data_IF_526992281366
#
_entry.id   IF_526992281366
#
_cell.length_a   1.000
_cell.length_b   1.000
_cell.length_c   1.000
_cell.angle_alpha   90.00
_cell.angle_beta   90.00
_cell.angle_gamma   90.00
#
_symmetry.space_group_name_H-M   'P 1'
#
loop_
_entity.id
_entity.type
_entity.pdbx_description
1 polymer ?
#
# COMPACT_ATOMS: atom_id res chain seq x y z
N UNK A 1 -10.40 19.50 14.45
CA UNK A 1 -9.33 19.40 13.66
C UNK A 1 -8.29 18.47 13.66
N UNK A 2 -7.90 17.57 14.38
CA UNK A 2 -6.78 16.67 14.72
C UNK A 2 -5.49 16.78 14.29
N UNK A 3 -4.51 17.70 14.65
CA UNK A 3 -3.30 17.22 14.31
C UNK A 3 -2.72 15.94 14.18
N UNK A 4 -2.02 15.72 12.63
CA UNK A 4 -1.16 15.13 12.64
C UNK A 4 -0.05 15.46 13.85
N UNK A 5 0.25 14.73 14.63
CA UNK A 5 1.90 14.97 15.33
C UNK A 5 2.81 15.13 14.93
N UNK A 6 3.72 15.80 15.14
CA UNK A 6 5.38 16.10 14.25
C UNK A 6 5.80 14.51 13.88
N UNK A 7 5.41 14.95 12.28
CA UNK A 7 6.19 14.09 11.22
C UNK A 7 7.23 12.86 12.12
N UNK A 8 7.04 11.88 12.83
CA UNK A 8 8.10 10.75 12.73
C UNK A 8 8.96 10.22 11.49
N UNK A 9 9.98 10.44 11.47
CA UNK A 9 10.93 9.82 10.59
C UNK A 9 10.63 8.60 10.05
N UNK A 10 10.23 8.68 8.71
CA UNK A 10 9.84 7.37 7.96
C UNK A 10 11.03 6.79 7.25
N UNK A 11 11.26 5.19 6.98
CA UNK A 11 11.84 4.74 5.90
C UNK A 11 11.70 4.99 4.73
N UNK A 12 12.54 6.04 3.74
CA UNK A 12 11.90 6.49 2.32
C UNK A 12 11.48 5.28 1.22
N UNK A 13 11.97 3.62 1.96
CA UNK A 13 11.77 2.45 1.39
C UNK A 13 10.21 1.69 1.59
N UNK A 14 10.08 1.70 3.10
CA UNK A 14 9.38 0.80 3.44
C UNK A 14 8.08 1.93 4.36
N UNK A 15 8.17 3.33 4.62
CA UNK A 15 7.07 4.16 5.50
C UNK A 15 7.31 4.07 6.75
N UNK A 16 8.10 3.00 7.46
CA UNK A 16 8.20 2.27 8.68
C UNK A 16 8.66 3.78 9.90
N UNK A 17 7.90 4.05 10.65
CA UNK A 17 8.55 4.88 11.41
C UNK A 17 10.24 4.47 11.87
N UNK A 18 10.77 5.59 11.82
CA UNK A 18 12.16 5.26 11.99
C UNK A 18 12.34 6.16 13.95
N UNK A 19 13.56 5.25 14.09
CA UNK A 19 14.24 6.37 15.48
C UNK A 19 14.87 7.66 15.15
N UNK A 20 14.87 8.70 16.43
CA UNK A 20 15.29 9.56 15.88
C UNK A 20 16.58 9.72 14.78
N UNK A 21 17.23 10.47 14.08
CA UNK A 21 17.90 10.45 13.27
C UNK A 21 18.65 9.00 12.40
N UNK A 22 17.81 8.07 12.82
CA UNK A 22 18.01 7.55 11.63
C UNK A 22 17.15 7.72 10.10
N UNK A 23 18.16 7.18 9.03
CA UNK A 23 17.71 7.39 7.80
C UNK A 23 17.56 5.90 6.83
N UNK A 24 17.30 4.96 7.50
CA UNK A 24 16.46 3.74 7.26
C UNK A 24 16.41 2.71 8.51
N UNK A 25 15.35 1.73 8.40
CA UNK A 25 15.10 0.87 9.33
C UNK A 25 16.11 -0.28 8.99
N UNK A 26 16.44 -1.39 10.09
CA UNK A 26 17.29 -2.03 10.13
C UNK A 26 16.85 -2.89 8.80
N UNK A 27 15.12 -3.63 8.43
CA UNK A 27 14.79 -4.57 7.46
C UNK A 27 15.52 -4.04 5.98
N UNK A 28 15.06 -2.33 5.85
CA UNK A 28 15.62 -2.46 4.65
C UNK A 28 17.42 -1.95 4.19
N UNK A 29 17.55 -1.87 4.93
CA UNK A 29 19.41 -2.38 5.40
C UNK A 29 19.69 -3.72 4.80
N UNK A 30 19.30 -4.76 5.53
CA UNK A 30 19.28 -5.86 5.19
C UNK A 30 18.86 -6.55 4.62
N UNK A 31 17.97 -6.23 3.83
CA UNK A 31 17.31 -6.76 2.69
C UNK A 31 16.78 -5.88 1.79
N UNK A 32 17.20 -5.33 0.25
CA UNK A 32 16.49 -4.67 -0.43
C UNK A 32 14.99 -5.10 -0.60
N UNK A 33 14.18 -4.47 -0.70
CA UNK A 33 12.82 -5.29 -1.29
C UNK A 33 12.70 -5.04 -2.64
N UNK A 34 11.89 -5.73 -3.34
CA UNK A 34 11.35 -5.91 -4.66
C UNK A 34 10.61 -4.23 -5.43
N UNK A 35 10.66 -3.28 -4.30
CA UNK A 35 9.97 -1.85 -4.47
C UNK A 35 10.76 -0.96 -4.30
N UNK A 36 10.30 0.55 -5.11
CA UNK A 36 11.46 1.15 -4.84
C UNK A 36 11.31 2.44 -3.20
N UNK A 37 9.33 2.02 -3.10
CA UNK A 37 8.90 2.91 -2.59
C UNK A 37 7.60 2.88 -1.65
N UNK A 38 7.07 2.88 -0.68
CA UNK A 38 5.86 2.61 -0.42
C UNK A 38 6.06 3.85 0.36
N UNK A 39 4.43 4.43 -0.20
CA UNK A 39 3.58 5.62 0.99
C UNK A 39 2.63 5.62 1.16
N UNK A 40 2.85 5.78 2.66
CA UNK A 40 1.56 5.76 3.83
C UNK A 40 1.04 6.97 4.08
N UNK A 41 -0.32 6.47 4.00
CA UNK A 41 -0.97 8.01 4.03
C UNK A 41 -1.37 7.70 5.56
N UNK A 42 -1.46 6.60 6.42
CA UNK A 42 -2.02 6.70 7.86
C UNK A 42 -1.23 5.65 8.63
N UNK A 43 -1.45 5.23 9.78
CA UNK A 43 -0.63 4.48 10.65
C UNK A 43 -1.99 3.11 10.47
N UNK A 44 -1.61 2.01 10.34
CA UNK A 44 -2.68 1.12 10.94
C UNK A 44 -2.53 0.96 12.50
N UNK A 45 -2.96 1.92 13.35
CA UNK A 45 -3.29 2.54 14.59
C UNK A 45 -4.47 3.07 15.05
N UNK A 46 -4.87 3.10 16.28
CA UNK A 46 -5.65 3.99 16.92
C UNK A 46 -7.42 3.99 15.62
N UNK A 47 -7.67 5.03 15.91
CA UNK A 47 -9.08 5.24 15.19
C UNK A 47 -8.91 4.88 13.64
N UNK A 48 -7.58 4.70 12.81
CA UNK A 48 -7.51 4.38 11.72
C UNK A 48 -7.63 2.61 11.65
N UNK A 49 -7.73 2.22 12.57
CA UNK A 49 -7.54 0.98 12.27
C UNK A 49 -9.13 0.36 12.42
N UNK A 50 -10.02 1.12 12.92
CA UNK A 50 -11.64 1.21 12.63
C UNK A 50 -11.88 1.48 11.43
N UNK A 51 -11.78 2.51 11.10
CA UNK A 51 -11.84 2.74 9.96
C UNK A 51 -11.52 1.98 8.73
N UNK A 52 -10.53 1.03 8.63
CA UNK A 52 -9.92 0.30 7.74
C UNK A 52 -10.76 -0.87 7.56
N UNK A 53 -11.08 -1.40 8.80
CA UNK A 53 -11.71 -2.17 8.88
C UNK A 53 -13.49 -2.01 8.48
N UNK A 54 -13.92 -0.66 8.98
CA UNK A 54 -15.39 -0.60 8.50
C UNK A 54 -15.22 -0.54 6.97
N UNK A 55 -14.52 0.12 6.24
CA UNK A 55 -14.04 0.02 5.14
C UNK A 55 -13.91 -1.72 4.19
N UNK A 56 -13.05 -2.20 4.40
CA UNK A 56 -13.21 -3.73 4.29
C UNK A 56 -13.92 -4.80 4.64
N UNK A 57 -14.43 -4.85 5.57
CA UNK A 57 -15.36 -5.77 6.52
C UNK A 57 -17.24 -5.42 6.71
N UNK A 58 -17.05 -4.14 7.16
CA UNK A 58 -18.33 -3.67 6.81
C UNK A 58 -19.29 -2.66 5.20
N UNK A 59 -18.26 -3.16 4.66
CA UNK A 59 -18.52 -2.57 2.93
C UNK A 59 -18.82 -1.44 2.96
N UNK A 60 -18.37 -0.12 3.94
CA UNK A 60 -18.75 1.56 3.65
C UNK A 60 -17.56 1.57 2.37
N UNK A 61 -18.05 1.70 1.52
CA UNK A 61 -17.83 1.75 0.19
C UNK A 61 -17.83 3.17 -0.28
N UNK A 62 -18.11 4.23 0.67
CA UNK A 62 -18.37 5.49 0.66
C UNK A 62 -16.90 5.65 1.12
N UNK A 63 -16.55 5.15 2.29
CA UNK A 63 -15.25 5.77 2.63
C UNK A 63 -14.06 5.38 1.78
N UNK A 64 -14.07 5.40 0.41
CA UNK A 64 -13.08 5.00 -0.76
C UNK A 64 -12.91 6.24 -1.14
N UNK A 65 -14.03 7.23 -1.09
CA UNK A 65 -13.46 8.57 -1.51
C UNK A 65 -12.44 9.64 -0.53
N UNK A 66 -13.11 9.74 0.79
CA UNK A 66 -12.10 10.01 2.51
C UNK A 66 -10.87 9.34 1.79
N UNK A 67 -10.77 8.14 2.19
CA UNK A 67 -9.29 7.83 1.93
C UNK A 67 -8.61 7.85 1.05
N UNK A 68 -8.97 7.55 -0.31
CA UNK A 68 -8.53 8.15 -1.36
C UNK A 68 -7.87 10.01 -1.38
N UNK A 69 -8.30 10.73 -0.73
CA UNK A 69 -8.13 12.15 -0.39
C UNK A 69 -7.05 11.84 0.72
N UNK A 70 -7.19 11.22 1.42
CA UNK A 70 -5.63 10.92 2.77
C UNK A 70 -4.58 10.39 1.56
N UNK A 71 -4.81 9.52 0.08
CA UNK A 71 -3.76 9.11 0.15
C UNK A 71 -3.20 9.63 -1.22
N UNK A 72 -4.10 10.68 -1.51
CA UNK A 72 -3.61 11.79 -2.55
C UNK A 72 -3.21 12.83 -1.41
N UNK A 73 -2.97 13.33 -0.61
CA UNK A 73 -2.08 14.05 0.24
C UNK A 73 -0.63 14.02 0.60
N UNK A 74 -0.80 12.48 1.04
CA UNK A 74 0.16 11.76 1.24
C UNK A 74 0.93 11.38 0.00
N UNK A 75 0.77 11.31 -1.09
CA UNK A 75 0.98 11.46 -2.27
C UNK A 75 1.92 12.80 -2.64
N UNK A 76 1.36 13.78 -2.40
CA UNK A 76 2.05 15.25 -3.38
C UNK A 76 2.80 15.76 -1.64
N UNK A 77 2.97 15.54 -0.71
CA UNK A 77 3.93 15.54 0.16
C UNK A 77 4.94 14.48 0.41
N UNK A 78 4.66 13.69 -0.50
CA UNK A 78 6.38 12.36 -0.56
C UNK A 78 7.08 13.07 -0.89
N UNK A 79 8.62 12.61 -0.17
CA UNK A 79 9.86 13.51 -0.62
C UNK A 79 10.92 12.15 -0.71
N UNK A 80 11.36 12.28 -1.49
CA UNK A 80 11.40 13.12 -3.07
C UNK A 80 9.79 13.13 -3.50
N UNK A 81 9.38 14.16 -4.11
CA UNK A 81 7.96 14.02 -4.78
C UNK A 81 7.63 13.02 -6.24
N UNK A 82 6.70 12.34 -6.50
CA UNK A 82 6.45 11.58 -7.97
C UNK A 82 6.50 12.36 -8.74
N UNK A 83 7.50 12.11 -9.79
CA UNK A 83 7.47 12.67 -10.99
C UNK A 83 6.35 12.10 -12.21
N UNK A 84 5.81 12.83 -12.75
CA UNK A 84 4.79 12.63 -13.86
C UNK A 84 3.85 11.59 -13.59
N UNK A 85 3.68 11.12 -14.49
CA UNK A 85 1.91 9.84 -14.65
C UNK A 85 2.73 8.62 -14.20
N UNK A 86 1.86 7.59 -13.21
CA UNK A 86 2.29 6.90 -12.77
C UNK A 86 1.00 5.97 -13.34
N UNK A 87 1.60 4.42 -13.62
CA UNK A 87 -0.05 3.57 -13.86
C UNK A 87 -0.02 2.94 -12.87
N UNK A 88 -1.57 2.97 -11.99
CA UNK A 88 -2.03 2.44 -10.76
C UNK A 88 -2.38 1.02 -11.17
N UNK A 89 -1.92 0.48 -9.97
CA UNK A 89 -2.23 -0.87 -10.07
C UNK A 89 -2.69 -1.60 -8.90
N UNK A 90 -4.04 -2.55 -8.96
CA UNK A 90 -4.69 -2.56 -7.30
C UNK A 90 -4.36 -3.69 -7.58
N UNK A 91 -3.54 -4.08 -6.04
CA UNK A 91 -3.44 -5.63 -5.60
C UNK A 91 -5.00 -6.30 -5.58
N UNK A 92 -4.71 -7.26 -6.32
CA UNK A 92 -6.01 -8.27 -6.47
C UNK A 92 -6.55 -8.87 -5.09
N UNK A 93 -7.58 -9.00 -4.70
CA UNK A 93 -8.51 -9.41 -3.22
C UNK A 93 -8.20 -11.29 -4.05
N UNK A 94 -8.47 -11.50 -2.76
CA UNK A 94 -8.75 -13.62 -3.00
C UNK A 94 -9.90 -13.84 -3.63
N UNK A 95 -10.23 -14.81 -4.30
CA UNK A 95 -11.82 -15.04 -4.68
C UNK A 95 -12.69 -14.88 -3.83
N UNK A 96 -12.01 -15.36 -2.46
CA UNK A 96 -13.13 -15.80 -1.20
C UNK A 96 -13.27 -14.43 -0.62
N UNK A 97 -12.72 -13.48 -0.82
CA UNK A 97 -13.08 -12.37 -0.34
C UNK A 97 -14.06 -11.41 -1.47
N UNK A 98 -13.36 -11.87 -2.80
CA UNK A 98 -14.51 -11.23 -3.37
C UNK A 98 -16.18 -11.46 -3.22
N UNK A 99 -15.81 -12.51 -3.24
CA UNK A 99 -16.89 -13.69 -3.01
C UNK A 99 -17.83 -12.83 -1.65
N UNK A 100 -17.04 -12.72 -0.35
CA UNK A 100 -17.77 -12.44 0.24
C UNK A 100 -18.36 -10.73 0.62
N UNK A 101 -17.50 -9.99 0.40
CA UNK A 101 -17.54 -8.75 0.21
C UNK A 101 -18.39 -7.86 -1.01
N UNK A 102 -18.01 -8.61 -2.50
CA UNK A 102 -18.65 -8.05 -3.70
C UNK A 102 -17.66 -7.05 -4.60
N UNK A 103 -16.34 -6.62 -3.89
CA UNK A 103 -15.34 -5.63 -4.42
C UNK A 103 -14.15 -5.95 -3.80
N UNK A 104 -13.18 -5.25 -4.62
CA UNK A 104 -11.82 -5.10 -4.43
C UNK A 104 -11.16 -3.88 -3.82
N UNK A 105 -11.35 -3.26 -2.79
CA UNK A 105 -11.23 -2.33 -1.66
C UNK A 105 -9.96 -1.27 -2.38
N UNK A 106 -8.59 -2.42 -2.94
CA UNK A 106 -7.57 -2.06 -3.30
C UNK A 106 -7.91 -1.24 -4.82
N UNK A 107 -8.90 -1.53 -5.57
CA UNK A 107 -9.47 -1.45 -6.91
C UNK A 107 -9.56 -0.06 -7.09
N UNK A 108 -11.35 0.41 -5.90
CA UNK A 108 -12.02 1.29 -5.65
C UNK A 108 -10.87 2.74 -5.44
N UNK A 109 -10.14 2.27 -4.20
CA UNK A 109 -8.89 3.35 -4.28
C UNK A 109 -8.14 3.60 -5.21
N UNK A 110 -7.66 2.53 -5.94
CA UNK A 110 -6.74 2.97 -7.29
C UNK A 110 -7.86 3.95 -8.36
N UNK A 111 -9.02 3.56 -8.64
CA UNK A 111 -10.03 4.02 -9.03
C UNK A 111 -10.61 5.70 -9.06
N UNK A 112 -10.31 5.86 -7.66
CA UNK A 112 -10.67 6.82 -6.73
C UNK A 112 -9.30 8.01 -7.16
N UNK A 113 -8.07 7.06 -6.97
CA UNK A 113 -6.77 8.16 -7.48
C UNK A 113 -6.57 8.60 -8.44
N UNK A 114 -6.73 7.54 -9.60
CA UNK A 114 -6.46 7.57 -10.91
C UNK A 114 -7.58 8.86 -11.37
N UNK A 115 -8.64 9.01 -10.98
CA UNK A 115 -9.82 10.28 -11.74
C UNK A 115 -8.90 11.26 -10.58
N UNK A 116 -8.78 11.34 -9.80
CA UNK A 116 -8.15 12.89 -9.12
C UNK A 116 -6.54 12.98 -9.35
N UNK A 117 -5.77 12.23 -10.14
CA UNK A 117 -4.45 11.99 -10.04
C UNK A 117 -4.05 12.72 -11.97
N UNK A 118 -5.28 12.07 -12.82
CA UNK A 118 -5.21 12.06 -14.43
C UNK A 118 -4.45 10.86 -14.80
N UNK A 119 -4.18 9.76 -13.75
CA UNK A 119 -3.02 8.80 -14.20
C UNK A 119 -3.96 7.61 -14.69
N UNK A 120 -3.52 6.61 -15.21
CA UNK A 120 -3.91 5.54 -16.07
C UNK A 120 -4.35 4.26 -14.87
N UNK A 121 -5.19 3.57 -14.90
CA UNK A 121 -5.54 2.53 -13.95
C UNK A 121 -5.50 1.26 -14.94
N UNK A 122 -5.14 0.39 -14.26
CA UNK A 122 -4.88 -1.37 -14.70
C UNK A 122 -5.42 -2.15 -13.88
N UNK A 123 -6.81 -2.51 -13.84
CA UNK A 123 -7.54 -3.08 -13.21
C UNK A 123 -7.18 -4.59 -12.70
N UNK A 124 -6.33 -5.16 -13.77
CA UNK A 124 -6.18 -6.74 -14.23
C UNK A 124 -4.80 -7.20 -14.64
N UNK A 125 -3.77 -6.38 -14.13
CA UNK A 125 -2.24 -6.51 -14.08
C UNK A 125 -1.51 -7.22 -13.51
N UNK A 126 -2.27 -7.29 -12.84
CA UNK A 126 -1.65 -8.45 -11.29
C UNK A 126 -2.44 -9.80 -11.17
N UNK A 127 -1.54 -10.97 -11.98
CA UNK A 127 -1.80 -12.35 -11.08
C UNK A 127 -0.89 -12.81 -10.38
N UNK A 128 -1.65 -14.05 -9.21
CA UNK A 128 -0.97 -14.52 -8.51
C UNK A 128 -0.49 -15.51 -9.01
N UNK A 129 1.18 -15.22 -8.29
CA UNK A 129 2.32 -16.38 -8.62
C UNK A 129 1.71 -17.85 -8.63
N UNK A 130 2.13 -18.79 -9.50
CA UNK A 130 1.49 -20.12 -9.50
C UNK A 130 2.41 -20.66 -8.13
N UNK A 131 3.22 -20.15 -7.67
CA UNK A 131 4.28 -20.61 -6.82
C UNK A 131 3.56 -20.29 -5.22
N UNK A 132 3.17 -20.62 -4.37
CA UNK A 132 2.18 -20.65 -3.43
C UNK A 132 3.61 -19.98 -2.33
N UNK A 133 3.23 -18.53 -2.22
CA UNK A 133 3.94 -17.74 -1.42
C UNK A 133 2.68 -18.18 0.26
N UNK A 134 3.40 -19.33 0.68
CA UNK A 134 2.80 -18.97 1.83
C UNK A 134 1.67 -18.28 3.01
N UNK A 135 0.90 -18.50 3.84
CA UNK A 135 0.07 -17.36 4.28
C UNK A 135 0.77 -16.47 5.27
N UNK A 136 0.23 -15.47 5.16
CA UNK A 136 1.46 -14.10 5.73
C UNK A 136 0.63 -13.85 7.33
N UNK A 137 -0.37 -14.42 8.24
CA UNK A 137 -0.66 -14.01 9.09
C UNK A 137 0.20 -14.61 10.50
N UNK A 138 1.26 -15.18 10.06
CA UNK A 138 1.85 -15.96 11.43
C UNK A 138 3.52 -15.57 11.02
N UNK A 139 3.74 -14.75 9.99
CA UNK A 139 5.27 -14.17 9.63
C UNK A 139 5.34 -12.80 10.06
N UNK A 140 6.42 -12.82 10.87
CA UNK A 140 7.17 -11.85 11.38
C UNK A 140 7.66 -10.68 9.69
N UNK A 141 8.14 -9.43 9.75
CA UNK A 141 8.15 -8.22 9.10
C UNK A 141 9.30 -8.32 8.17
N UNK A 142 10.04 -9.43 8.86
CA UNK A 142 11.19 -9.73 7.50
C UNK A 142 10.79 -10.95 6.58
N UNK A 143 10.17 -12.07 6.93
CA UNK A 143 9.84 -12.62 6.23
C UNK A 143 8.63 -12.32 5.47
N UNK A 144 7.58 -11.29 6.03
CA UNK A 144 6.98 -10.16 5.03
C UNK A 144 7.64 -9.86 3.60
N UNK A 145 8.70 -9.19 4.06
CA UNK A 145 9.13 -8.06 2.96
C UNK A 145 10.02 -9.41 2.31
N UNK A 146 10.49 -10.62 2.63
CA UNK A 146 11.13 -11.90 1.88
C UNK A 146 9.77 -12.33 0.76
N UNK A 147 8.89 -12.75 1.71
CA UNK A 147 7.40 -13.42 1.17
C UNK A 147 6.24 -12.57 -0.07
N UNK A 148 7.06 -11.35 0.33
CA UNK A 148 6.29 -10.17 -1.16
C UNK A 148 7.22 -10.60 -2.32
N UNK A 149 8.40 -11.08 -2.80
CA UNK A 149 8.62 -11.57 -4.07
C UNK A 149 8.07 -12.37 -4.33
N UNK A 150 7.82 -12.67 -5.85
CA UNK A 150 7.43 -13.89 -5.96
C UNK A 150 5.30 -14.36 -5.17
N UNK A 151 4.42 -13.74 -5.12
CA UNK A 151 3.04 -13.51 -4.95
C UNK A 151 2.43 -13.49 -5.94
N UNK A 152 2.79 -12.14 -6.59
CA UNK A 152 1.95 -11.45 -7.77
C UNK A 152 3.10 -11.46 -8.74
N UNK A 153 2.85 -11.83 -10.19
CA UNK A 153 3.19 -11.65 -11.17
C UNK A 153 2.30 -10.23 -11.96
N UNK A 154 3.26 -8.81 -12.33
CA UNK A 154 2.73 -8.21 -13.34
C UNK A 154 2.36 -8.91 -15.12
N UNK A 155 1.48 -8.60 -15.33
CA UNK A 155 1.76 -9.05 -16.47
C UNK A 155 1.73 -7.83 -17.72
N UNK A 156 2.59 -6.58 -17.09
CA UNK A 156 3.07 -5.14 -17.51
C UNK A 156 3.91 -5.76 -18.57
N UNK A 157 3.58 -5.07 -19.84
CA UNK A 157 4.91 -5.00 -20.88
C UNK A 157 6.00 -4.70 -20.10
N UNK A 158 7.66 -5.17 -20.66
CA UNK A 158 9.04 -4.85 -20.07
C UNK A 158 8.60 -3.03 -20.92
N UNK A 159 9.44 -2.10 -19.37
CA UNK A 159 9.66 -0.72 -19.93
C UNK A 159 8.03 -0.19 -19.31
N UNK A 160 7.12 -0.76 -18.89
CA UNK A 160 5.77 0.19 -18.36
C UNK A 160 6.23 1.35 -17.30
N UNK A 161 7.01 2.22 -17.68
CA UNK A 161 7.22 3.28 -16.95
C UNK A 161 7.38 2.99 -15.66
N UNK A 162 6.77 4.44 -14.32
CA UNK A 162 6.58 3.94 -13.26
C UNK A 162 5.39 3.46 -12.61
N UNK A 163 5.38 2.33 -12.11
CA UNK A 163 4.08 1.92 -11.50
C UNK A 163 3.76 1.62 -9.77
N UNK A 164 2.54 2.29 -9.60
CA UNK A 164 2.19 2.62 -8.39
C UNK A 164 1.37 0.89 -7.97
N UNK A 165 1.53 0.45 -7.18
CA UNK A 165 1.03 -0.54 -6.45
C UNK A 165 0.22 -0.31 -5.39
N UNK A 166 -1.02 -0.21 -5.20
CA UNK A 166 -2.24 0.02 -4.46
C UNK A 166 -2.62 -1.14 -3.67
N UNK A 167 -1.95 -1.01 -2.42
CA UNK A 167 -1.87 -2.08 -1.51
C UNK A 167 -3.26 -1.42 -0.29
N UNK A 168 -4.31 -1.92 0.30
CA UNK A 168 -5.10 -1.69 1.45
C UNK A 168 -4.04 -2.70 1.93
N UNK A 169 -3.32 -2.14 3.15
CA UNK A 169 -2.53 -3.21 3.90
C UNK A 169 -2.75 -2.60 5.14
N UNK A 170 -2.31 -3.12 6.35
CA UNK A 170 -1.80 -2.61 7.54
C UNK A 170 -0.20 -2.37 7.14
N UNK A 171 -0.29 -1.12 7.90
CA UNK A 171 1.43 -0.59 7.63
C UNK A 171 1.85 -1.13 9.17
N UNK A 172 2.96 -1.40 8.89
CA UNK A 172 3.46 -2.60 9.68
C UNK A 172 4.02 -1.61 11.12
N UNK A 173 3.05 -1.73 11.89
CA UNK A 173 3.28 -1.17 13.39
C UNK A 173 5.16 -1.24 13.57
N UNK A 174 6.11 -0.34 14.19
CA UNK A 174 6.85 -0.70 15.13
C UNK A 174 6.75 -1.34 16.24
N UNK A 175 7.00 -2.64 16.31
CA UNK A 175 7.30 -3.30 17.40
C UNK A 175 8.79 -2.64 17.83
N UNK A 176 9.00 -2.18 19.36
CA UNK A 176 10.01 -2.10 19.62
C UNK A 176 10.60 -3.67 20.05
#
# INVERSE_FOLDING_TARGET
MAALGPATPRCPCCAVRLAPRARHCADCLRLRPAYQRVVAALDYAGPYRGLISRYKTACRHELALALADLMLRAIRQADPPLRGPCLLVPVPASAASLRRRGFNPAAELAAALAARLGWPLARTQLRPARVPAGRQTLRGRRDRLRGATGRWRALLAAGAGRVIVLAAARTPASHG
#
